data_IF_308122986982
#
_entry.id   IF_308122986982
#
_cell.length_a   1.000
_cell.length_b   1.000
_cell.length_c   1.000
_cell.angle_alpha   90.00
_cell.angle_beta   90.00
_cell.angle_gamma   90.00
#
_symmetry.space_group_name_H-M   'P 1'
#
loop_
_entity.id
_entity.type
_entity.pdbx_description
1 polymer ?
#
# COMPACT_ATOMS: atom_id res chain seq x y z
N UNK A 1 15.00 13.36 2.85
CA UNK A 1 14.20 13.31 3.26
C UNK A 1 13.30 12.00 2.12
N UNK A 2 13.50 11.52 1.24
CA UNK A 2 12.53 10.87 0.21
C UNK A 2 12.52 8.77 0.61
N UNK A 3 13.14 8.29 1.37
CA UNK A 3 14.11 6.82 0.36
C UNK A 3 12.72 6.27 1.93
N UNK A 4 12.85 6.61 2.56
CA UNK A 4 11.46 5.78 3.57
C UNK A 4 10.33 5.70 2.94
N UNK A 5 9.91 6.95 2.51
CA UNK A 5 8.39 7.01 2.06
C UNK A 5 8.11 5.83 0.74
N UNK A 6 9.20 5.73 -0.07
CA UNK A 6 8.47 5.03 -1.17
C UNK A 6 9.37 3.65 -1.23
N UNK A 7 9.96 2.95 0.20
CA UNK A 7 10.01 1.76 0.61
C UNK A 7 8.57 1.14 1.37
N UNK A 8 8.23 2.02 2.41
CA UNK A 8 7.02 1.61 3.19
C UNK A 8 5.61 1.56 1.81
N UNK A 9 5.62 2.75 0.88
CA UNK A 9 4.60 2.37 -0.09
C UNK A 9 4.42 1.24 -0.65
N UNK A 10 5.67 0.91 -1.51
CA UNK A 10 5.81 -0.51 -2.13
C UNK A 10 5.15 -1.10 -1.50
N UNK A 11 5.92 -1.48 0.16
CA UNK A 11 5.62 -2.58 1.00
C UNK A 11 3.94 -2.82 1.11
N UNK A 12 3.50 -1.52 1.29
CA UNK A 12 2.17 -1.53 1.66
C UNK A 12 0.88 -1.72 0.86
N UNK A 13 1.60 -1.88 -0.27
CA UNK A 13 0.59 -2.21 -1.49
C UNK A 13 1.25 -3.23 -2.35
N UNK A 14 1.87 -3.65 -1.23
CA UNK A 14 2.80 -5.47 -2.21
C UNK A 14 1.79 -6.62 -1.51
N UNK A 15 1.42 -7.73 -2.75
CA UNK A 15 0.70 -8.52 -2.41
C UNK A 15 1.06 -9.80 -0.96
N UNK A 16 2.02 -9.84 -0.35
CA UNK A 16 2.44 -10.37 0.79
C UNK A 16 1.44 -9.08 2.19
N UNK A 17 1.80 -7.79 1.99
CA UNK A 17 0.84 -7.09 2.63
C UNK A 17 -0.55 -6.60 2.35
N UNK A 18 -1.00 -7.40 1.50
CA UNK A 18 -2.25 -7.20 1.06
C UNK A 18 -2.95 -8.59 1.42
N UNK A 19 -2.66 -9.66 1.28
CA UNK A 19 -3.11 -11.03 1.45
C UNK A 19 -3.06 -11.36 3.62
N UNK A 20 -1.91 -10.39 3.83
CA UNK A 20 -1.63 -11.05 5.31
C UNK A 20 -2.75 -9.77 5.65
N UNK A 21 -3.08 -8.52 5.61
CA UNK A 21 -4.48 -7.38 5.94
C UNK A 21 -5.54 -8.37 5.96
N UNK A 22 -6.23 -9.13 4.82
CA UNK A 22 -7.23 -9.80 4.27
C UNK A 22 -7.42 -11.10 5.45
N UNK A 23 -6.16 -11.68 5.75
CA UNK A 23 -6.09 -12.98 6.75
C UNK A 23 -6.53 -12.50 8.22
N UNK A 24 -5.85 -11.56 8.54
CA UNK A 24 -6.57 -10.84 9.89
C UNK A 24 -7.51 -10.16 9.35
N UNK A 25 -8.07 -9.94 9.57
CA UNK A 25 -9.17 -8.97 9.61
C UNK A 25 -10.21 -10.31 8.85
N UNK A 26 -10.31 -11.37 8.12
CA UNK A 26 -11.18 -12.76 7.70
C UNK A 26 -11.37 -13.50 9.08
N UNK A 27 -9.86 -13.32 9.73
CA UNK A 27 -9.49 -14.32 11.32
C UNK A 27 -10.38 -13.78 12.73
N UNK A 28 -10.63 -12.81 12.76
CA UNK A 28 -11.25 -11.89 13.63
C UNK A 28 -13.04 -12.09 13.81
N UNK A 29 -13.56 -12.34 14.87
CA UNK A 29 -15.17 -12.51 15.26
C UNK A 29 -15.68 -10.71 14.29
N UNK A 30 -16.72 -11.39 13.90
CA UNK A 30 -17.46 -10.68 13.17
C UNK A 30 -18.27 -9.43 14.85
N UNK A 31 -18.34 -9.77 15.36
CA UNK A 31 -18.55 -8.70 16.49
C UNK A 31 -17.67 -7.69 17.01
N UNK A 32 -16.52 -8.23 17.03
CA UNK A 32 -15.43 -7.11 17.14
C UNK A 32 -15.02 -6.68 15.83
N UNK A 33 -15.38 -7.12 14.51
CA UNK A 33 -14.77 -6.08 13.49
C UNK A 33 -15.93 -4.67 13.65
N UNK A 34 -17.11 -5.30 14.19
CA UNK A 34 -18.62 -4.02 14.26
C UNK A 34 -18.48 -3.54 15.33
N UNK A 35 -17.60 -3.90 16.39
CA UNK A 35 -17.14 -3.01 17.56
C UNK A 35 -16.05 -1.83 16.91
N UNK A 36 -15.10 -2.28 16.46
CA UNK A 36 -14.15 -1.37 15.51
C UNK A 36 -15.04 -0.59 14.76
N UNK A 37 -15.61 -0.60 13.96
CA UNK A 37 -16.72 0.37 12.65
C UNK A 37 -17.36 1.42 13.71
N UNK A 38 -18.10 0.63 14.71
CA UNK A 38 -18.71 1.50 15.68
C UNK A 38 -18.13 2.80 16.06
N UNK A 39 -16.84 2.37 16.09
CA UNK A 39 -15.46 3.17 17.43
C UNK A 39 -15.15 4.23 16.51
N UNK A 40 -15.19 3.74 14.95
CA UNK A 40 -14.91 5.21 13.91
C UNK A 40 -15.56 5.65 13.53
N UNK A 41 -17.01 5.35 13.66
CA UNK A 41 -18.85 6.34 13.01
C UNK A 41 -18.35 7.23 14.24
N UNK A 42 -18.48 6.75 15.48
CA UNK A 42 -18.36 7.65 16.68
C UNK A 42 -17.62 8.70 16.87
N UNK A 43 -16.57 8.44 16.47
CA UNK A 43 -15.22 9.69 16.01
C UNK A 43 -15.78 10.82 15.43
N UNK A 44 -16.07 10.16 13.50
CA UNK A 44 -16.76 11.02 13.25
C UNK A 44 -17.57 11.83 13.61
N UNK A 45 -19.17 11.12 14.24
CA UNK A 45 -20.06 11.74 14.41
C UNK A 45 -19.46 13.13 15.83
N UNK A 46 -18.35 12.48 16.48
CA UNK A 46 -17.89 13.79 17.44
C UNK A 46 -17.31 14.43 16.92
N UNK A 47 -16.58 14.20 15.80
CA UNK A 47 -16.17 15.66 15.13
C UNK A 47 -16.98 16.12 13.90
N UNK A 48 -17.99 16.66 14.36
CA UNK A 48 -18.92 16.70 13.44
C UNK A 48 -18.40 16.41 11.78
N UNK A 49 -18.22 15.41 11.74
CA UNK A 49 -17.68 15.36 9.88
C UNK A 49 -18.24 13.89 9.86
N UNK A 50 -18.93 14.24 8.31
CA UNK A 50 -19.35 13.29 7.45
C UNK A 50 -18.71 11.83 7.26
N UNK A 51 -19.08 10.75 8.16
CA UNK A 51 -18.30 9.58 7.81
C UNK A 51 -18.00 8.58 6.63
N UNK A 52 -17.05 8.25 6.13
CA UNK A 52 -16.40 7.44 5.41
C UNK A 52 -17.70 7.22 4.48
N UNK A 53 -17.82 6.66 3.37
CA UNK A 53 -18.89 6.35 2.27
C UNK A 53 -19.10 4.54 2.69
N UNK A 54 -17.75 4.61 2.74
CA UNK A 54 -17.79 3.02 3.04
C UNK A 54 -18.00 2.22 4.51
N UNK A 55 -18.24 3.25 5.50
CA UNK A 55 -18.82 2.65 6.77
C UNK A 55 -20.67 2.78 6.54
N UNK A 56 -21.35 3.96 5.81
CA UNK A 56 -22.34 4.20 5.30
C UNK A 56 -23.29 3.03 4.37
N UNK A 57 -22.41 2.74 3.64
CA UNK A 57 -23.18 2.39 2.14
C UNK A 57 -21.83 0.99 1.26
N UNK A 58 -21.26 0.09 2.06
CA UNK A 58 -19.77 -0.44 1.24
C UNK A 58 -20.06 -0.60 0.02
N UNK A 59 -21.25 -1.20 -0.50
CA UNK A 59 -21.95 -1.70 -1.53
C UNK A 59 -21.46 -0.61 -3.18
N UNK A 60 -22.03 0.48 -2.17
CA UNK A 60 -22.07 1.52 -3.36
C UNK A 60 -20.55 2.13 -3.14
N UNK A 61 -19.67 2.23 -2.35
CA UNK A 61 -18.48 3.07 -2.13
C UNK A 61 -17.52 2.25 -3.39
N UNK A 62 -17.18 0.88 -3.15
CA UNK A 62 -16.89 -0.02 -4.31
C UNK A 62 -17.24 0.13 -5.91
N UNK A 63 -18.35 0.60 -6.14
CA UNK A 63 -18.91 0.64 -7.12
C UNK A 63 -18.74 1.93 -7.90
N UNK A 64 -18.27 2.98 -7.05
CA UNK A 64 -18.25 4.71 -7.73
C UNK A 64 -17.06 4.94 -8.34
N UNK A 65 -16.81 5.48 -9.63
CA UNK A 65 -16.07 5.59 -10.72
C UNK A 65 -14.72 6.28 -9.23
N UNK A 66 -13.47 6.33 -9.59
CA UNK A 66 -12.47 7.29 -8.87
C UNK A 66 -12.55 8.35 -8.79
N UNK A 67 -12.59 8.99 -7.65
CA UNK A 67 -12.69 10.69 -7.45
C UNK A 67 -12.08 11.33 -9.01
N UNK A 68 -10.86 11.02 -9.64
CA UNK A 68 -10.32 11.66 -10.59
C UNK A 68 -11.53 11.27 -11.78
N UNK A 69 -12.22 9.95 -12.33
CA UNK A 69 -13.66 10.17 -13.30
C UNK A 69 -14.48 10.41 -13.12
N UNK A 70 -14.77 11.50 -11.82
CA UNK A 70 -16.09 11.85 -11.66
C UNK A 70 -15.93 13.83 -12.01
N UNK A 71 -17.00 14.24 -12.57
CA UNK A 71 -17.06 15.50 -13.59
C UNK A 71 -17.23 16.59 -12.05
N UNK A 72 -18.07 16.18 -10.58
CA UNK A 72 -18.20 17.33 -10.56
C UNK A 72 -18.17 16.93 -8.87
N UNK A 73 -17.20 15.65 -8.48
CA UNK A 73 -16.51 15.19 -7.22
C UNK A 73 -15.78 16.58 -5.65
N UNK A 74 -16.87 16.65 -4.76
CA UNK A 74 -16.28 17.31 -4.07
C UNK A 74 -14.47 17.22 -3.58
N UNK A 75 -14.12 18.66 -4.05
CA UNK A 75 -12.48 18.26 -4.01
C UNK A 75 -12.71 18.03 -2.21
N UNK A 76 -12.13 16.97 -1.68
CA UNK A 76 -11.99 16.86 -0.29
C UNK A 76 -10.16 16.44 -0.23
N UNK A 77 -9.39 17.42 -0.46
CA UNK A 77 -8.11 17.18 -0.20
C UNK A 77 -6.86 16.40 -1.10
N UNK A 78 -6.71 17.57 -1.45
CA UNK A 78 -5.07 16.95 -2.23
C UNK A 78 -4.72 17.72 -3.42
N UNK A 79 -4.19 19.31 -3.78
CA UNK A 79 -3.73 19.63 -4.70
C UNK A 79 -3.06 18.20 -5.87
N UNK A 80 -4.07 18.64 -6.80
CA UNK A 80 -3.33 17.98 -8.28
C UNK A 80 -3.81 18.63 -9.25
N UNK A 81 -2.86 19.45 -9.44
CA UNK A 81 -3.22 20.57 -10.87
C UNK A 81 -3.54 19.92 -11.85
N UNK A 82 -4.94 20.58 -11.95
CA UNK A 82 -5.79 20.51 -13.01
C UNK A 82 -4.72 21.33 -14.18
N UNK A 83 -4.36 20.53 -15.14
CA UNK A 83 -3.68 21.27 -16.34
C UNK A 83 -4.57 23.01 -17.03
N UNK A 84 -4.19 23.64 -17.06
CA UNK A 84 -5.16 24.78 -17.88
C UNK A 84 -5.36 24.60 -18.67
N UNK A 85 -7.04 25.09 -18.98
CA UNK A 85 -7.88 24.58 -20.53
C UNK A 85 -7.70 24.99 -21.20
N UNK A 86 -6.98 23.86 -22.37
CA UNK A 86 -6.74 24.56 -23.92
C UNK A 86 -5.05 23.48 -23.95
N UNK A 87 -4.66 22.76 -22.98
CA UNK A 87 -2.83 22.14 -23.13
C UNK A 87 -3.41 20.44 -23.84
N UNK A 88 -3.21 20.70 -24.45
CA UNK A 88 -3.49 18.88 -25.23
C UNK A 88 -2.75 18.13 -24.34
N UNK A 89 -2.84 16.87 -24.36
CA UNK A 89 -2.11 15.53 -23.05
C UNK A 89 -0.90 15.68 -24.04
N UNK A 90 -0.03 15.31 -22.88
CA UNK A 90 1.33 15.00 -23.87
C UNK A 90 1.26 13.62 -24.51
N UNK A 91 1.92 13.53 -25.85
CA UNK A 91 2.00 12.51 -26.64
C UNK A 91 3.16 11.87 -25.81
N UNK A 92 2.75 10.34 -25.27
CA UNK A 92 3.78 9.94 -24.32
C UNK A 92 4.17 8.60 -26.28
N UNK A 93 3.52 8.73 -27.33
CA UNK A 93 4.00 7.81 -28.62
C UNK A 93 5.25 8.27 -28.95
N UNK A 94 5.78 9.05 -28.36
CA UNK A 94 6.95 9.66 -29.21
C UNK A 94 8.25 9.64 -27.94
N UNK A 95 9.12 8.87 -28.18
CA UNK A 95 10.36 8.73 -27.00
C UNK A 95 11.40 10.48 -27.34
N UNK A 96 11.58 10.66 -26.13
CA UNK A 96 12.49 11.72 -26.17
C UNK A 96 13.39 12.42 -27.43
N UNK A 97 13.80 13.27 -27.77
CA UNK A 97 14.68 13.39 -28.69
C UNK A 97 15.99 13.12 -28.38
N UNK A 98 16.83 12.10 -28.88
CA UNK A 98 18.04 11.42 -28.09
C UNK A 98 18.12 10.50 -27.60
N UNK A 99 16.97 9.73 -26.86
CA UNK A 99 16.96 8.23 -26.73
C UNK A 99 16.73 7.51 -27.67
N UNK A 100 17.91 6.31 -27.79
CA UNK A 100 17.85 5.00 -29.08
C UNK A 100 16.47 4.12 -27.85
N UNK A 101 15.76 3.73 -28.85
CA UNK A 101 14.54 2.88 -28.29
C UNK A 101 15.37 1.57 -27.85
N UNK A 102 14.95 1.47 -26.63
CA UNK A 102 15.58 0.29 -25.92
C UNK A 102 15.36 -1.12 -26.65
N UNK A 103 17.09 -2.02 -26.35
CA UNK A 103 17.11 -3.08 -27.58
C UNK A 103 16.72 -3.97 -26.59
N UNK A 104 15.52 -5.15 -27.10
CA UNK A 104 14.99 -6.04 -25.95
C UNK A 104 15.66 -7.54 -26.30
N UNK A 105 16.57 -7.02 -27.15
CA UNK A 105 16.96 -8.22 -27.96
C UNK A 105 18.33 -8.91 -27.32
N UNK A 106 18.70 -8.40 -26.27
CA UNK A 106 19.45 -8.85 -25.04
C UNK A 106 19.24 -8.97 -23.99
N UNK A 107 19.41 -10.42 -23.73
CA UNK A 107 18.77 -11.01 -21.95
C UNK A 107 19.53 -10.00 -21.00
N UNK A 108 18.75 -9.89 -20.16
CA UNK A 108 19.16 -8.87 -19.02
C UNK A 108 20.08 -9.36 -17.97
N UNK A 109 21.28 -8.88 -17.56
CA UNK A 109 22.10 -9.60 -17.07
C UNK A 109 21.46 -10.16 -15.85
N UNK A 110 22.66 -11.87 -16.29
CA UNK A 110 21.92 -13.11 -15.06
C UNK A 110 22.41 -12.28 -13.81
N UNK A 111 21.96 -12.28 -12.27
CA UNK A 111 22.32 -12.00 -11.16
C UNK A 111 22.52 -13.48 -10.47
N UNK A 112 23.48 -14.08 -9.90
CA UNK A 112 23.41 -15.41 -9.72
C UNK A 112 22.79 -15.31 -8.50
N UNK A 113 21.56 -16.33 -8.08
CA UNK A 113 20.69 -16.83 -7.32
C UNK A 113 21.19 -16.41 -6.12
N UNK A 114 20.90 -15.80 -4.58
CA UNK A 114 21.63 -15.64 -3.61
C UNK A 114 21.39 -17.07 -2.57
N UNK A 115 22.27 -17.44 -2.48
CA UNK A 115 22.76 -18.99 -1.79
C UNK A 115 22.12 -19.33 -0.82
N UNK A 116 21.10 -19.34 -0.70
CA UNK A 116 20.32 -20.23 0.20
C UNK A 116 21.37 -21.33 0.85
N UNK A 117 20.93 -21.21 2.91
CA UNK A 117 21.75 -21.74 3.48
C UNK A 117 23.41 -21.58 3.78
N UNK A 118 23.53 -20.24 3.74
CA UNK A 118 25.07 -20.37 4.63
C UNK A 118 24.87 -19.18 6.07
N UNK A 119 24.86 -19.29 7.73
CA UNK A 119 25.14 -18.72 8.10
C UNK A 119 26.56 -17.07 8.12
N UNK A 120 25.93 -16.55 7.85
CA UNK A 120 27.07 -15.10 8.10
C UNK A 120 28.44 -16.13 8.82
N UNK A 121 29.90 -15.86 8.23
CA UNK A 121 30.66 -16.08 9.01
C UNK A 121 30.86 -15.88 10.24
N UNK A 122 31.16 -17.11 11.54
CA UNK A 122 31.40 -16.59 12.92
C UNK A 122 30.26 -16.29 13.90
N UNK A 123 29.00 -16.21 13.61
CA UNK A 123 28.14 -17.08 13.79
C UNK A 123 27.65 -18.32 14.45
N UNK A 124 27.00 -18.78 15.83
CA UNK A 124 27.24 -20.57 16.13
C UNK A 124 25.84 -20.24 16.18
N UNK A 125 25.28 -21.56 15.50
CA UNK A 125 23.71 -21.70 15.82
C UNK A 125 23.14 -21.95 16.97
N UNK A 126 21.68 -21.16 16.62
CA UNK A 126 21.12 -20.87 18.46
C UNK A 126 20.55 -21.98 18.93
N UNK A 127 21.08 -21.80 20.23
CA UNK A 127 21.13 -23.24 21.18
C UNK A 127 19.79 -23.31 21.92
N UNK A 128 18.71 -24.10 21.41
CA UNK A 128 17.17 -23.60 21.97
C UNK A 128 17.04 -24.51 23.10
N UNK A 129 18.38 -25.26 23.42
CA UNK A 129 18.47 -25.91 24.68
C UNK A 129 17.88 -25.15 26.12
N UNK A 130 18.45 -23.79 26.46
CA UNK A 130 18.36 -22.66 27.04
C UNK A 130 17.28 -22.59 27.54
N UNK A 131 16.42 -22.66 28.47
CA UNK A 131 14.79 -21.96 28.95
C UNK A 131 15.18 -20.62 28.91
N UNK A 132 14.12 -19.52 28.69
CA UNK A 132 14.39 -18.32 28.21
C UNK A 132 14.63 -17.88 29.45
N UNK A 133 15.62 -16.54 29.65
CA UNK A 133 15.87 -15.99 31.37
C UNK A 133 14.23 -15.89 32.20
N UNK A 134 13.60 -16.17 33.32
CA UNK A 134 12.61 -15.69 33.97
C UNK A 134 12.48 -13.92 34.38
N UNK A 135 11.67 -13.55 33.16
CA UNK A 135 11.31 -12.22 33.80
C UNK A 135 10.74 -12.17 34.69
N UNK A 136 11.29 -11.58 36.10
CA UNK A 136 10.63 -11.23 37.51
C UNK A 136 9.62 -10.64 37.32
N UNK A 137 8.72 -9.93 37.90
CA UNK A 137 7.15 -9.25 38.02
C UNK A 137 7.96 -8.21 38.32
#
# INVERSE_FOLDING_TARGET
MGKHYCVRKAHNCGRNHLQNVRDYYAAMAPADMQAMLDSIRREYEKRGMPPPIELVAPHVAYRLPPPSLMPNAPFMGGAALRPPPGMPPPDFSKPPPGMPPPDFSKPPPSFPPPGMNKPPPGMPPPDFSKPPPSMRP
#
